data_IF_456439859236
#
_entry.id   IF_456439859236
#
_cell.length_a   1.000
_cell.length_b   1.000
_cell.length_c   1.000
_cell.angle_alpha   90.00
_cell.angle_beta   90.00
_cell.angle_gamma   90.00
#
_symmetry.space_group_name_H-M   'P 1'
#
loop_
_entity.id
_entity.type
_entity.pdbx_description
1 polymer ?
#
# COMPACT_ATOMS: atom_id res chain seq x y z
N UNK A 1 -2.64 16.13 6.85
CA UNK A 1 -1.56 15.26 7.34
C UNK A 1 -0.48 15.44 5.97
N UNK A 2 0.71 15.26 6.13
CA UNK A 2 1.58 14.94 5.43
C UNK A 2 1.60 13.74 5.25
N UNK A 3 1.75 13.34 3.86
CA UNK A 3 2.19 11.42 3.61
C UNK A 3 3.62 11.44 3.03
N UNK A 4 4.12 10.32 3.72
CA UNK A 4 5.49 9.90 3.29
C UNK A 4 5.46 8.12 3.06
N UNK A 5 5.64 8.31 2.06
CA UNK A 5 6.22 6.67 1.18
C UNK A 5 7.65 6.42 1.87
N UNK A 6 8.27 5.12 2.64
CA UNK A 6 9.21 5.03 2.76
C UNK A 6 10.14 4.18 1.67
N UNK A 7 11.25 3.68 1.38
CA UNK A 7 11.89 3.57 0.50
C UNK A 7 11.27 2.10 -0.14
N UNK A 8 10.80 1.11 0.99
CA UNK A 8 10.68 0.08 0.74
C UNK A 8 9.11 -0.18 0.19
N UNK A 9 8.46 0.77 0.82
CA UNK A 9 7.18 0.71 0.19
C UNK A 9 6.83 1.33 -1.63
N UNK A 10 7.93 2.16 -1.46
CA UNK A 10 7.61 2.68 -2.70
C UNK A 10 8.51 1.43 -3.64
N UNK A 11 8.95 0.64 -3.44
CA UNK A 11 10.04 -0.33 -4.26
C UNK A 11 8.62 -1.77 -4.63
N UNK A 12 7.85 -2.03 -2.85
CA UNK A 12 6.73 -2.71 -3.35
C UNK A 12 5.75 -1.94 -4.67
N UNK A 13 5.53 -0.76 -4.65
CA UNK A 13 4.74 -0.16 -5.74
C UNK A 13 5.72 -0.41 -7.47
N UNK A 14 6.58 -0.26 -6.90
CA UNK A 14 7.38 -0.14 -8.06
C UNK A 14 7.09 -1.65 -8.68
N UNK A 15 7.34 -2.76 -7.95
CA UNK A 15 7.24 -3.80 -8.29
C UNK A 15 6.12 -4.34 -9.00
N UNK A 16 4.60 -4.04 -8.07
CA UNK A 16 3.34 -3.87 -8.66
C UNK A 16 3.39 -3.70 -10.35
N UNK A 17 3.61 -2.16 -10.13
CA UNK A 17 3.91 -1.24 -11.97
C UNK A 17 4.22 -2.38 -12.66
N UNK A 18 5.42 -2.88 -12.47
CA UNK A 18 5.75 -3.42 -13.74
C UNK A 18 5.03 -4.86 -13.49
N UNK A 19 4.46 -6.18 -12.68
CA UNK A 19 3.86 -6.65 -12.75
C UNK A 19 2.98 -6.56 -13.61
N UNK A 20 2.61 -5.71 -12.97
CA UNK A 20 0.91 -5.34 -13.80
C UNK A 20 0.91 -4.67 -15.96
N UNK A 21 2.25 -4.17 -16.11
CA UNK A 21 2.70 -3.78 -17.09
C UNK A 21 3.14 -5.14 -17.81
N UNK A 22 3.52 -5.57 -17.83
CA UNK A 22 4.02 -7.12 -18.17
C UNK A 22 2.90 -8.02 -18.83
N UNK A 23 1.63 -8.27 -18.21
CA UNK A 23 0.26 -8.40 -18.39
C UNK A 23 -0.44 -7.80 -19.57
N UNK A 24 -0.13 -6.26 -19.50
CA UNK A 24 -1.62 -5.40 -20.58
C UNK A 24 -0.37 -4.12 -20.30
N UNK A 25 -0.25 -3.56 -21.37
CA UNK A 25 0.25 -2.54 -22.03
C UNK A 25 -0.74 -1.61 -20.86
N UNK A 26 0.02 -0.56 -20.54
CA UNK A 26 -1.01 0.65 -19.39
C UNK A 26 -1.42 -0.01 -18.00
N UNK A 27 -1.71 -0.80 -17.88
CA UNK A 27 -2.20 -1.36 -16.83
C UNK A 27 -1.59 -1.29 -15.71
N UNK A 28 0.26 -1.60 -15.34
CA UNK A 28 1.29 -0.72 -14.47
C UNK A 28 0.46 1.09 -14.55
N UNK A 29 0.39 1.89 -15.39
CA UNK A 29 0.12 3.15 -14.75
C UNK A 29 -1.28 3.02 -14.49
N UNK A 30 -2.66 2.44 -14.71
CA UNK A 30 -3.43 2.24 -13.75
C UNK A 30 -3.47 1.75 -12.46
N UNK A 31 -2.43 1.11 -12.22
CA UNK A 31 -1.96 0.31 -10.79
C UNK A 31 -1.52 1.77 -9.90
N UNK A 32 -0.81 2.35 -10.60
CA UNK A 32 0.04 3.13 -10.01
C UNK A 32 -0.98 4.16 -9.08
N UNK A 33 -1.74 4.85 -10.48
CA UNK A 33 -2.89 5.19 -10.21
C UNK A 33 -4.13 5.13 -9.08
N UNK A 34 -4.04 3.96 -9.17
CA UNK A 34 -5.08 3.17 -8.35
C UNK A 34 -4.59 3.32 -6.81
N UNK A 35 -3.29 2.96 -6.63
CA UNK A 35 -2.73 2.89 -5.41
C UNK A 35 -2.38 3.90 -4.54
N UNK A 36 -1.95 5.46 -5.85
CA UNK A 36 -2.08 6.64 -5.32
C UNK A 36 -3.39 7.05 -4.62
N UNK A 37 -4.49 7.06 -5.67
CA UNK A 37 -5.68 7.15 -4.92
C UNK A 37 -6.18 6.62 -3.57
N UNK A 38 -6.12 5.36 -3.38
CA UNK A 38 -5.70 4.94 -1.79
C UNK A 38 -5.45 5.37 -0.79
N UNK A 39 -3.93 5.77 -1.14
CA UNK A 39 -3.25 6.32 -0.57
C UNK A 39 -3.65 7.75 -0.31
N UNK A 40 -4.21 8.29 -1.08
CA UNK A 40 -4.21 9.90 -1.09
C UNK A 40 -5.84 9.78 -0.12
N UNK A 41 -7.07 8.77 -0.12
CA UNK A 41 -8.27 8.75 0.77
C UNK A 41 -7.71 8.50 2.35
N UNK A 42 -6.48 8.41 2.30
CA UNK A 42 -6.29 8.54 3.57
C UNK A 42 -5.99 9.73 4.70
N UNK A 43 -6.02 10.94 3.92
CA UNK A 43 -6.18 12.47 4.33
C UNK A 43 -7.70 12.65 5.19
N UNK A 44 -8.68 11.49 4.71
CA UNK A 44 -9.98 11.69 5.22
C UNK A 44 -10.17 10.74 6.33
N UNK A 45 -9.78 8.87 6.16
CA UNK A 45 -9.96 8.14 6.29
C UNK A 45 -9.12 7.57 7.42
N UNK A 46 -7.94 8.14 7.57
CA UNK A 46 -6.64 7.57 8.84
C UNK A 46 -7.15 7.16 9.92
N UNK A 47 -7.04 5.93 9.91
CA UNK A 47 -7.05 5.50 11.40
C UNK A 47 -8.33 4.04 11.85
N UNK A 48 -9.25 4.29 10.89
CA UNK A 48 -10.51 3.67 10.04
C UNK A 48 -10.50 2.27 9.98
N UNK A 49 -9.19 1.83 9.84
CA UNK A 49 -9.05 0.48 9.02
C UNK A 49 -8.48 -0.55 10.46
N UNK A 50 -8.56 -1.86 9.97
CA UNK A 50 -8.25 -2.77 11.28
C UNK A 50 -6.58 -2.71 11.31
N UNK A 51 -5.97 -2.88 12.61
CA UNK A 51 -4.57 -2.92 13.04
C UNK A 51 -4.40 -4.77 12.27
N UNK A 52 -3.31 -5.07 11.93
CA UNK A 52 -2.48 -5.94 11.43
C UNK A 52 -1.14 -5.54 11.94
N UNK A 53 -0.57 -6.47 13.68
CA UNK A 53 0.92 -5.83 13.51
C UNK A 53 1.26 -5.03 14.36
N UNK A 54 0.72 -3.74 14.46
CA UNK A 54 0.65 -2.79 14.87
C UNK A 54 0.84 -1.72 13.41
N UNK A 55 0.27 -2.16 12.36
CA UNK A 55 0.26 -1.36 11.63
C UNK A 55 -1.49 -1.09 10.40
N UNK A 56 -1.81 -0.03 10.52
CA UNK A 56 -3.49 -0.12 9.88
C UNK A 56 -3.19 -0.94 8.24
N UNK A 57 -4.17 -1.53 8.35
CA UNK A 57 -4.18 -2.00 6.65
C UNK A 57 -5.18 -1.74 5.61
N UNK A 58 -5.10 -0.92 4.59
CA UNK A 58 -6.30 -0.41 3.88
C UNK A 58 -5.95 -1.19 2.61
N UNK A 59 -6.93 -2.15 2.47
CA UNK A 59 -7.44 -2.73 1.33
C UNK A 59 -7.51 -1.81 -0.05
N UNK A 60 -6.48 -1.67 -1.37
CA UNK A 60 -6.78 -1.56 -2.29
C UNK A 60 -8.92 -1.42 -3.16
N UNK A 61 -9.02 -1.03 -3.56
CA UNK A 61 -10.32 -0.68 -4.15
C UNK A 61 -10.71 -1.58 -5.55
N UNK A 62 -9.19 -1.99 -6.33
CA UNK A 62 -9.01 -2.35 -7.59
C UNK A 62 -8.44 -3.66 -7.72
N UNK A 63 -7.20 -3.58 -6.85
CA UNK A 63 -6.47 -4.53 -6.91
C UNK A 63 -6.20 -5.29 -5.57
N UNK A 64 -5.73 -6.80 -5.71
CA UNK A 64 -5.81 -7.40 -4.49
C UNK A 64 -4.12 -7.07 -3.63
N UNK A 65 -4.15 -5.83 -3.55
CA UNK A 65 -3.09 -5.35 -2.47
C UNK A 65 -3.40 -5.02 -1.14
N UNK A 66 -2.66 -4.61 -0.47
CA UNK A 66 -3.10 -3.72 1.09
C UNK A 66 -2.10 -3.29 0.79
N UNK A 67 -1.96 -1.82 1.57
CA UNK A 67 -1.79 -0.57 2.11
C UNK A 67 -1.53 -0.56 3.56
N UNK A 68 0.00 -0.79 4.05
CA UNK A 68 -0.09 -1.05 5.88
C UNK A 68 0.71 0.88 5.98
N UNK A 69 -0.14 1.26 6.94
CA UNK A 69 0.31 2.58 7.26
C UNK A 69 0.28 2.53 8.81
N UNK A 70 0.80 3.29 9.49
CA UNK A 70 0.83 4.47 10.63
C UNK A 70 0.61 5.77 10.57
N UNK A 71 0.29 6.11 11.64
CA UNK A 71 -0.05 7.83 11.31
C UNK A 71 0.42 8.49 13.08
N UNK A 72 0.09 9.95 13.00
CA UNK A 72 0.42 10.80 14.28
C UNK A 72 -0.55 11.83 13.66
N UNK A 73 -0.80 13.05 14.77
CA UNK A 73 -1.10 13.79 14.23
C UNK A 73 -0.88 14.82 13.14
N UNK A 74 0.27 14.76 12.94
CA UNK A 74 0.69 15.84 11.41
C UNK A 74 0.96 14.85 10.29
N UNK A 75 1.26 13.42 10.45
CA UNK A 75 2.07 12.38 9.42
C UNK A 75 1.34 11.21 9.17
N UNK A 76 1.32 10.60 7.68
CA UNK A 76 0.80 9.28 7.83
C UNK A 76 2.01 8.73 6.86
N UNK A 77 2.68 7.83 7.04
CA UNK A 77 3.21 6.59 7.02
C UNK A 77 2.99 5.59 6.09
N UNK A 78 3.53 5.56 5.16
CA UNK A 78 3.39 4.46 4.08
C UNK A 78 4.29 3.04 4.15
N UNK A 79 4.06 2.15 4.83
CA UNK A 79 5.44 1.02 5.35
C UNK A 79 5.23 0.03 4.17
N UNK A 80 4.56 -0.52 3.60
CA UNK A 80 4.66 -1.41 2.84
C UNK A 80 3.26 -1.61 1.90
N UNK A 81 3.58 -1.79 0.62
CA UNK A 81 1.85 -1.87 -0.20
C UNK A 81 2.68 -3.97 -0.99
N UNK A 82 1.55 -4.51 -0.22
CA UNK A 82 1.86 -5.53 -0.38
C UNK A 82 0.85 -6.51 -1.26
N UNK A 83 1.01 -7.17 -2.01
CA UNK A 83 0.16 -8.03 -2.76
C UNK A 83 -0.53 -9.34 -1.58
N UNK A 84 -2.22 -9.19 -1.62
CA UNK A 84 -2.48 -9.65 -0.74
C UNK A 84 -2.46 -11.42 -0.35
N UNK A 85 -2.20 -11.72 -1.77
CA UNK A 85 -1.96 -13.32 -1.98
C UNK A 85 -0.67 -13.85 -1.99
N UNK A 86 0.36 -13.36 -1.61
CA UNK A 86 1.60 -13.27 -1.24
C UNK A 86 1.60 -14.56 0.19
N UNK A 87 2.50 -14.98 0.22
CA UNK A 87 2.38 -16.25 1.74
C UNK A 87 2.46 -15.53 3.06
N UNK A 88 1.58 -15.34 3.44
CA UNK A 88 1.36 -15.04 5.24
C UNK A 88 2.86 -14.74 5.63
N UNK A 89 3.57 -16.02 5.77
CA UNK A 89 4.95 -15.85 5.91
C UNK A 89 5.66 -14.57 5.85
N UNK A 90 5.76 -14.30 4.45
CA UNK A 90 6.16 -13.40 3.80
C UNK A 90 5.56 -12.03 4.33
N UNK A 91 4.66 -12.01 4.44
CA UNK A 91 3.82 -10.34 4.73
C UNK A 91 4.07 -10.68 6.39
N UNK A 92 4.32 -11.01 7.20
CA UNK A 92 4.23 -11.30 8.09
C UNK A 92 6.27 -10.70 8.78
N UNK A 93 6.75 -11.56 8.00
CA UNK A 93 8.17 -10.69 7.42
C UNK A 93 8.67 -9.03 7.16
N UNK A 94 7.75 -9.17 6.23
CA UNK A 94 7.43 -7.41 6.25
C UNK A 94 7.49 -6.66 7.30
N UNK A 95 6.29 -7.11 8.05
CA UNK A 95 5.76 -6.28 9.07
C UNK A 95 6.36 -6.39 10.29
N UNK A 96 7.50 -7.07 10.63
CA UNK A 96 7.55 -6.74 11.97
C UNK A 96 8.05 -5.68 12.39
#
# INVERSE_FOLDING_TARGET
>A
MKISITNEAELHIANGIKFYELQKIGLGKYFLDTIYSDIESLQIYCGIHIKIKNYYRLLSKRFPYAIYYKYNENNIYIYAVLDCRSNPTFINNILK
#
